data_IF_186224878892
#
_entry.id   IF_186224878892
#
_cell.length_a   1.000
_cell.length_b   1.000
_cell.length_c   1.000
_cell.angle_alpha   90.00
_cell.angle_beta   90.00
_cell.angle_gamma   90.00
#
_symmetry.space_group_name_H-M   'P 1'
#
loop_
_entity.id
_entity.type
_entity.pdbx_description
1 polymer ?
#
# COMPACT_ATOMS: atom_id res chain seq x y z
N UNK A 1 19.57 0.01 17.26
CA UNK A 1 20.62 -0.48 15.77
C UNK A 1 19.83 -0.67 14.59
N UNK A 2 19.38 -0.21 13.53
CA UNK A 2 19.09 -0.43 12.35
C UNK A 2 19.89 -1.41 11.84
N UNK A 3 19.00 -3.26 11.70
CA UNK A 3 20.05 -4.14 11.41
C UNK A 3 19.81 -3.84 9.71
N UNK A 4 20.93 -3.73 9.32
CA UNK A 4 21.47 -3.41 8.08
C UNK A 4 21.31 -4.84 7.23
N UNK A 5 20.13 -5.44 6.36
CA UNK A 5 20.29 -6.17 5.84
C UNK A 5 21.32 -6.73 4.94
N UNK A 6 22.12 -7.73 4.92
CA UNK A 6 23.39 -8.14 5.01
C UNK A 6 22.94 -7.89 2.51
N UNK A 7 24.29 -8.03 2.36
CA UNK A 7 24.29 -7.33 1.06
C UNK A 7 23.81 -8.88 -0.24
N UNK A 8 24.16 -10.25 0.56
CA UNK A 8 23.39 -11.35 0.02
C UNK A 8 21.96 -11.78 0.23
N UNK A 9 21.53 -11.29 1.05
CA UNK A 9 20.25 -11.42 1.47
C UNK A 9 19.34 -10.04 -0.05
N UNK A 10 20.28 -9.28 0.56
CA UNK A 10 19.63 -8.10 -0.84
C UNK A 10 19.66 -8.90 -2.19
N UNK A 11 21.03 -9.21 -2.69
CA UNK A 11 20.71 -10.26 -3.91
C UNK A 11 19.53 -11.13 -3.99
N UNK A 12 19.53 -12.09 -3.36
CA UNK A 12 18.41 -12.82 -3.17
C UNK A 12 17.13 -12.55 -3.09
N UNK A 13 16.91 -11.16 -2.66
CA UNK A 13 15.28 -10.50 -2.92
C UNK A 13 15.45 -9.80 -4.18
N UNK A 14 16.28 -9.25 -4.43
CA UNK A 14 16.63 -8.66 -5.98
C UNK A 14 16.15 -9.95 -7.53
N UNK A 15 16.94 -10.89 -6.58
CA UNK A 15 16.36 -12.04 -7.85
C UNK A 15 15.08 -12.86 -7.69
N UNK A 16 14.46 -12.81 -6.40
CA UNK A 16 13.02 -12.97 -6.06
C UNK A 16 12.29 -12.35 -6.85
N UNK A 17 12.19 -10.71 -6.76
CA UNK A 17 11.37 -9.70 -7.13
C UNK A 17 11.40 -9.79 -8.73
N UNK A 18 9.91 -9.79 -9.24
CA UNK A 18 9.77 -10.13 -10.26
C UNK A 18 9.67 -7.83 -11.26
N UNK A 19 10.17 -6.96 -10.48
CA UNK A 19 10.77 -6.20 -10.75
C UNK A 19 12.20 -5.60 -11.06
N UNK A 20 12.72 -6.85 -10.39
CA UNK A 20 14.43 -6.98 -10.46
C UNK A 20 14.66 -5.56 -9.36
N UNK A 21 13.65 -5.12 -8.59
CA UNK A 21 13.60 -4.17 -7.20
C UNK A 21 13.22 -4.50 -6.06
N UNK A 22 14.28 -4.50 -5.04
CA UNK A 22 13.54 -4.02 -3.65
C UNK A 22 13.58 -2.70 -3.36
N UNK A 23 12.05 -2.71 -2.83
CA UNK A 23 11.66 -0.86 -2.54
C UNK A 23 12.01 -0.86 -0.97
N UNK A 24 12.13 -0.58 -0.56
CA UNK A 24 12.43 0.18 1.14
C UNK A 24 11.19 1.87 1.26
N UNK A 25 10.76 1.46 2.86
CA UNK A 25 9.76 2.45 3.11
C UNK A 25 9.91 4.14 2.83
N UNK A 26 11.00 4.41 2.76
CA UNK A 26 11.65 5.72 2.59
C UNK A 26 11.82 6.13 1.11
N UNK A 27 12.13 5.06 0.20
CA UNK A 27 11.36 4.89 -1.19
C UNK A 27 10.11 5.47 -1.71
N UNK A 28 9.29 4.16 -1.15
CA UNK A 28 7.99 4.48 -1.17
C UNK A 28 7.24 5.39 -0.83
N UNK A 29 7.41 6.33 0.02
CA UNK A 29 6.89 7.45 0.77
C UNK A 29 7.64 8.68 -0.17
N UNK A 30 8.57 8.84 -0.76
CA UNK A 30 9.09 9.60 -1.49
C UNK A 30 8.33 9.47 -2.53
N UNK A 31 8.24 8.25 -3.31
CA UNK A 31 7.38 7.85 -4.35
C UNK A 31 6.17 8.17 -4.18
N UNK A 32 5.20 8.49 -3.12
CA UNK A 32 3.94 8.56 -2.95
C UNK A 32 4.30 10.45 -2.72
N UNK A 33 5.08 10.88 -1.89
CA UNK A 33 5.18 12.34 -1.83
C UNK A 33 4.96 13.36 -3.10
N UNK A 34 5.74 12.58 -4.25
CA UNK A 34 6.01 13.21 -5.82
C UNK A 34 5.53 12.40 -6.69
N UNK A 35 5.10 11.60 -6.98
CA UNK A 35 4.13 10.93 -7.91
C UNK A 35 2.73 11.09 -7.67
N UNK A 36 1.90 11.93 -8.03
CA UNK A 36 -0.09 11.25 -7.69
C UNK A 36 -0.72 10.06 -8.44
N UNK A 37 0.01 9.52 -9.70
CA UNK A 37 -0.02 8.06 -10.25
C UNK A 37 0.15 7.24 -8.84
N UNK A 38 1.11 7.30 -8.49
CA UNK A 38 1.16 5.87 -7.05
C UNK A 38 0.60 6.48 -5.73
N UNK A 39 -0.38 7.70 -5.60
CA UNK A 39 -0.85 8.08 -4.48
C UNK A 39 -2.31 7.41 -4.66
N UNK A 40 -2.76 7.45 -6.23
CA UNK A 40 -3.87 6.45 -6.75
C UNK A 40 -3.81 4.80 -6.64
N UNK A 41 -2.84 4.56 -6.95
CA UNK A 41 -2.15 3.38 -6.80
C UNK A 41 -2.20 2.67 -5.99
N UNK A 42 -1.49 3.46 -4.97
CA UNK A 42 -1.34 3.20 -3.61
C UNK A 42 -2.98 2.71 -3.03
N UNK A 43 -3.89 3.71 -2.72
CA UNK A 43 -5.24 3.36 -2.32
C UNK A 43 -5.49 2.18 -3.04
N UNK A 44 -6.03 2.62 -4.02
CA UNK A 44 -6.33 1.13 -4.65
C UNK A 44 -5.52 -0.53 -4.07
N UNK A 45 -4.43 -0.72 -4.20
CA UNK A 45 -3.95 -1.51 -3.39
C UNK A 45 -3.93 -2.28 -2.02
N UNK A 46 -4.08 -1.17 -0.74
CA UNK A 46 -4.51 -0.78 0.03
C UNK A 46 -5.99 -1.33 0.05
N UNK A 47 -6.73 -1.02 -0.92
CA UNK A 47 -8.31 -1.14 -1.48
C UNK A 47 -8.58 -2.63 -1.04
N UNK A 48 -8.02 -2.83 -2.02
CA UNK A 48 -7.84 -4.75 -2.74
C UNK A 48 -7.67 -5.39 -1.40
N UNK A 49 -6.64 -5.29 -1.15
CA UNK A 49 -5.86 -6.23 0.34
C UNK A 49 -6.88 -6.28 1.48
N UNK A 50 -7.75 -4.86 1.60
CA UNK A 50 -8.54 -4.90 2.86
C UNK A 50 -9.93 -5.68 2.16
N UNK A 51 -10.39 -6.20 0.71
CA UNK A 51 -11.67 -6.76 0.22
C UNK A 51 -11.47 -8.08 0.30
N UNK A 52 -9.83 -8.32 0.04
CA UNK A 52 -9.70 -9.74 0.19
C UNK A 52 -9.73 -10.72 1.30
N UNK A 53 -8.81 -9.86 2.35
CA UNK A 53 -9.00 -10.46 3.76
C UNK A 53 -10.83 -9.81 4.27
N UNK A 54 -11.25 -9.28 4.10
CA UNK A 54 -12.89 -9.43 4.33
C UNK A 54 -13.72 -10.40 3.58
N UNK A 55 -13.27 -11.22 2.50
CA UNK A 55 -14.10 -11.96 1.63
C UNK A 55 -13.43 -12.99 2.65
N UNK A 56 -11.86 -13.54 2.74
CA UNK A 56 -11.13 -14.37 3.63
C UNK A 56 -11.81 -14.99 4.94
N UNK A 57 -12.06 -13.39 5.99
CA UNK A 57 -12.44 -13.42 6.90
C UNK A 57 -14.21 -14.04 7.49
N UNK A 58 -14.49 -13.71 6.24
CA UNK A 58 -15.94 -14.63 6.53
C UNK A 58 -15.90 -16.22 6.63
N UNK A 59 -14.88 -16.76 6.36
CA UNK A 59 -14.37 -18.18 6.45
C UNK A 59 -13.30 -18.20 7.51
N UNK A 60 -12.47 -17.31 7.68
CA UNK A 60 -11.37 -17.36 8.93
C UNK A 60 -11.30 -15.91 10.21
N UNK A 61 -11.28 -15.83 11.22
CA UNK A 61 -11.84 -15.24 11.91
C UNK A 61 -9.78 -14.41 12.44
N UNK A 62 -8.87 -14.19 11.75
CA UNK A 62 -7.83 -13.72 11.91
C UNK A 62 -7.87 -12.62 11.16
N UNK A 63 -8.24 -10.95 11.57
CA UNK A 63 -8.02 -10.13 11.07
C UNK A 63 -6.28 -9.91 10.85
N UNK A 64 -6.07 -9.82 10.19
CA UNK A 64 -3.93 -9.90 10.19
C UNK A 64 -3.75 -8.11 9.88
N UNK A 65 -4.69 -7.54 11.00
CA UNK A 65 -4.40 -5.85 10.42
C UNK A 65 -3.65 -5.17 9.37
N UNK A 66 -4.60 -6.19 7.84
CA UNK A 66 -4.63 -5.35 6.64
C UNK A 66 -5.60 -4.49 6.45
N UNK A 67 -5.00 -3.61 5.49
CA UNK A 67 -6.11 -2.84 4.81
C UNK A 67 -5.90 -1.60 5.54
N UNK A 68 -7.30 -0.59 5.16
CA UNK A 68 -7.26 0.58 5.77
C UNK A 68 -7.69 0.73 7.35
N UNK A 69 -7.04 1.29 8.38
CA UNK A 69 -7.32 1.43 9.97
C UNK A 69 -8.61 1.50 10.27
N UNK A 70 -9.57 1.56 11.10
CA UNK A 70 -11.19 1.70 11.52
C UNK A 70 -11.27 3.24 10.98
N UNK A 71 -10.41 4.19 11.36
CA UNK A 71 -10.23 5.73 11.39
C UNK A 71 -9.98 5.95 9.93
N UNK A 72 -9.27 5.90 8.89
CA UNK A 72 -9.19 5.72 7.60
C UNK A 72 -10.36 5.22 6.46
N UNK A 73 -10.74 4.09 7.16
CA UNK A 73 -11.28 2.98 6.67
C UNK A 73 -12.51 3.31 5.57
N UNK A 74 -13.27 4.22 6.09
CA UNK A 74 -14.48 5.11 5.01
C UNK A 74 -13.99 5.71 4.61
N UNK A 75 -13.56 6.77 4.85
CA UNK A 75 -13.23 7.84 3.60
C UNK A 75 -11.57 7.82 2.52
N UNK A 76 -11.27 6.45 3.18
CA UNK A 76 -10.15 6.20 1.46
C UNK A 76 -10.57 5.35 1.12
N UNK A 77 -11.71 4.12 1.84
CA UNK A 77 -12.50 3.50 0.81
C UNK A 77 -13.22 4.14 0.09
N UNK A 78 -13.61 5.23 0.33
CA UNK A 78 -14.55 5.81 -0.73
C UNK A 78 -14.41 6.93 -1.95
N UNK A 79 -12.57 7.30 -1.09
CA UNK A 79 -11.91 7.37 -2.64
C UNK A 79 -11.20 6.64 -3.33
N UNK A 80 -10.96 5.11 -2.61
CA UNK A 80 -10.83 3.73 -3.29
C UNK A 80 -12.23 3.44 -4.80
N UNK A 81 -13.33 3.71 -4.21
CA UNK A 81 -14.18 3.60 -5.40
C UNK A 81 -14.67 4.65 -6.09
N UNK A 82 -14.15 5.59 -6.25
CA UNK A 82 -14.46 7.20 -6.98
C UNK A 82 -13.24 6.67 -7.48
N UNK A 83 -11.92 6.12 -7.65
CA UNK A 83 -10.72 6.16 -8.51
C UNK A 83 -11.18 4.72 -9.87
N UNK A 84 -11.44 3.47 -8.93
CA UNK A 84 -12.51 2.58 -9.64
C UNK A 84 -13.35 2.90 -10.22
N UNK A 85 -13.98 3.64 -10.38
CA UNK A 85 -14.80 3.99 -11.42
C UNK A 85 -14.46 4.95 -12.45
N UNK A 86 -12.88 5.27 -12.16
CA UNK A 86 -12.53 6.47 -13.24
C UNK A 86 -12.56 7.21 -13.14
N UNK A 87 -12.81 7.92 -12.03
CA UNK A 87 -13.28 9.16 -11.28
C UNK A 87 -11.46 9.90 -10.95
N UNK A 88 -11.33 11.32 -10.67
CA UNK A 88 -10.68 12.08 -10.72
C UNK A 88 -10.69 12.12 -9.20
N UNK A 89 -9.68 12.24 -7.97
CA UNK A 89 -10.04 12.49 -6.65
C UNK A 89 -10.30 14.13 -7.25
N UNK A 90 -11.14 15.16 -6.46
CA UNK A 90 -11.12 17.10 -6.64
C UNK A 90 -9.56 17.11 -5.62
N UNK A 91 -9.19 18.27 -5.76
CA UNK A 91 -8.02 19.14 -5.00
C UNK A 91 -8.06 18.62 -3.59
N UNK A 92 -9.39 19.03 -3.03
CA UNK A 92 -8.96 18.72 -1.90
C UNK A 92 -9.10 17.36 -1.40
N UNK A 93 -9.84 16.59 -1.52
CA UNK A 93 -10.01 15.11 -1.62
C UNK A 93 -8.50 14.54 -1.72
N UNK A 94 -8.13 14.80 -2.78
CA UNK A 94 -6.46 14.48 -2.86
C UNK A 94 -5.58 14.84 -1.81
N UNK A 95 -6.07 16.03 -1.56
CA UNK A 95 -4.30 16.34 -0.55
C UNK A 95 -5.47 15.49 0.78
N UNK A 96 -5.86 15.25 0.88
CA UNK A 96 -6.74 14.37 2.20
C UNK A 96 -6.15 13.29 1.70
N UNK A 97 -6.06 12.06 0.48
CA UNK A 97 -5.82 11.12 0.63
C UNK A 97 -3.97 11.13 0.76
N UNK A 98 -3.29 11.92 -0.44
CA UNK A 98 -2.01 11.91 -0.27
C UNK A 98 -1.17 11.64 1.17
N UNK A 99 -2.03 12.64 1.83
CA UNK A 99 -1.55 13.05 3.81
C UNK A 99 -1.57 11.36 4.19
N UNK A 100 -3.24 10.92 3.97
CA UNK A 100 -3.31 9.91 4.84
C UNK A 100 -2.94 8.26 4.26
N UNK A 101 -2.77 8.58 2.79
CA UNK A 101 -1.62 7.04 2.32
C UNK A 101 -0.47 6.95 2.89
N UNK A 102 0.53 7.89 3.19
CA UNK A 102 1.72 7.87 4.10
C UNK A 102 2.02 6.73 5.13
N UNK A 103 0.46 7.01 5.81
CA UNK A 103 0.38 5.98 7.08
C UNK A 103 0.65 4.58 6.69
N UNK A 104 0.35 4.33 5.42
CA UNK A 104 0.08 2.53 4.72
C UNK A 104 1.61 2.39 4.21
N UNK A 105 2.76 3.19 4.38
CA UNK A 105 3.87 3.29 3.33
C UNK A 105 4.18 1.95 3.60
N UNK A 106 4.29 1.27 4.75
CA UNK A 106 4.62 -0.44 5.20
C UNK A 106 4.19 -1.38 4.70
N UNK A 107 2.92 -1.46 4.36
CA UNK A 107 2.02 -2.30 3.48
C UNK A 107 2.13 -2.09 2.18
N UNK A 108 2.24 -0.93 1.47
CA UNK A 108 2.48 -0.47 -0.05
C UNK A 108 4.10 -0.93 -0.36
N UNK A 109 5.01 -1.20 0.81
CA UNK A 109 6.30 -1.84 0.50
C UNK A 109 6.48 -3.13 0.32
N UNK A 110 5.68 -3.73 1.28
CA UNK A 110 4.97 -5.13 1.40
C UNK A 110 4.69 -5.60 0.18
N UNK A 111 3.53 -4.87 -0.40
CA UNK A 111 3.08 -5.26 -1.90
C UNK A 111 4.02 -4.98 -2.50
N UNK A 112 4.73 -3.92 -2.92
CA UNK A 112 5.53 -3.67 -4.13
C UNK A 112 7.17 -4.51 -3.92
N UNK A 113 7.39 -5.15 -3.33
CA UNK A 113 8.01 -6.21 -2.51
C UNK A 113 7.64 -7.65 -3.06
N UNK A 114 6.03 -7.43 -3.33
CA UNK A 114 5.38 -9.07 -3.39
C UNK A 114 5.64 -10.02 -2.20
N UNK A 115 6.11 -9.63 -0.92
CA UNK A 115 6.19 -10.05 0.61
C UNK A 115 4.92 -10.39 1.10
N UNK A 116 3.73 -10.39 0.24
CA UNK A 116 2.70 -10.99 0.48
C UNK A 116 2.76 -12.38 0.15
N UNK A 117 2.65 -13.15 0.72
CA UNK A 117 2.60 -14.71 1.03
C UNK A 117 3.91 -15.54 0.97
#
# INVERSE_FOLDING_TARGET
>A
MSDKMSKEDLIKRIQQSPSGKVWNEDEIKQLLMTNPKAVYSGILAIYKLQTEEEKKSRETQVQNGMGFNANDSVIMSSFAEQILQGKILSQRQFAVASKRILKYVNQLTDIANEDYY
#
